data_IF_168950905809
#
_entry.id   IF_168950905809
#
_cell.length_a   1.000
_cell.length_b   1.000
_cell.length_c   1.000
_cell.angle_alpha   90.00
_cell.angle_beta   90.00
_cell.angle_gamma   90.00
#
_symmetry.space_group_name_H-M   'P 1'
#
loop_
_entity.id
_entity.type
_entity.pdbx_description
1 polymer ?
#
# COMPACT_ATOMS: atom_id res chain seq x y z
N UNK A 1 -19.46 -25.94 21.92
CA UNK A 1 -19.18 -24.83 20.49
C UNK A 1 -18.64 -26.06 19.49
N UNK A 2 -19.13 -25.78 18.36
CA UNK A 2 -17.99 -26.26 16.98
C UNK A 2 -16.68 -25.59 17.41
N UNK A 3 -15.40 -25.98 17.49
CA UNK A 3 -14.31 -25.74 17.12
C UNK A 3 -14.02 -24.47 16.07
N UNK A 4 -13.52 -23.54 15.24
CA UNK A 4 -12.95 -22.74 14.46
C UNK A 4 -11.52 -22.91 14.16
N UNK A 5 -11.15 -23.14 12.69
CA UNK A 5 -9.76 -23.24 12.71
C UNK A 5 -9.59 -21.92 11.38
N UNK A 6 -8.60 -21.68 11.69
CA UNK A 6 -8.22 -20.29 10.64
C UNK A 6 -9.17 -19.28 10.87
N UNK A 7 -10.00 -19.03 11.54
CA UNK A 7 -10.43 -17.25 12.46
C UNK A 7 -10.14 -17.96 13.71
N UNK A 8 -10.39 -16.10 14.39
CA UNK A 8 -10.46 -16.05 15.75
C UNK A 8 -11.52 -16.20 16.10
N UNK A 9 -12.51 -15.56 14.94
CA UNK A 9 -13.99 -15.53 15.27
C UNK A 9 -14.52 -14.06 15.44
N UNK A 10 -13.97 -12.99 15.72
CA UNK A 10 -14.14 -12.01 16.13
C UNK A 10 -13.54 -10.90 15.06
N UNK A 11 -14.10 -9.94 14.45
CA UNK A 11 -13.90 -8.44 13.67
C UNK A 11 -14.51 -7.21 14.37
N UNK A 12 -12.77 -6.52 14.68
CA UNK A 12 -13.44 -5.67 16.00
C UNK A 12 -13.74 -4.48 15.15
N UNK A 13 -14.80 -3.58 15.54
CA UNK A 13 -15.66 -2.07 15.43
C UNK A 13 -14.82 -1.77 15.81
N UNK A 14 -14.38 -0.55 15.68
CA UNK A 14 -14.20 1.06 16.54
C UNK A 14 -14.86 2.07 15.60
N UNK A 15 -15.97 2.82 16.23
CA UNK A 15 -16.18 4.20 16.41
C UNK A 15 -15.79 5.17 17.05
N UNK A 16 -15.03 6.10 16.22
CA UNK A 16 -14.01 7.28 16.27
C UNK A 16 -14.93 8.48 17.06
N UNK A 17 -15.86 8.56 16.64
CA UNK A 17 -16.77 9.84 16.80
C UNK A 17 -17.66 9.40 18.61
N UNK A 18 -18.02 8.06 18.00
CA UNK A 18 -18.20 7.84 19.79
C UNK A 18 -17.69 6.90 20.88
N UNK A 19 -16.04 7.17 20.10
CA UNK A 19 -15.31 6.42 20.92
C UNK A 19 -15.92 4.83 21.73
N UNK A 20 -16.44 4.07 20.66
CA UNK A 20 -17.17 2.82 21.08
C UNK A 20 -16.21 2.08 20.34
N UNK A 21 -15.74 0.64 20.81
CA UNK A 21 -15.81 -0.25 20.71
C UNK A 21 -16.64 -1.43 20.77
N UNK A 22 -16.76 -2.42 19.63
CA UNK A 22 -17.39 -3.69 20.10
C UNK A 22 -16.96 -4.39 18.81
N UNK A 23 -17.21 -5.73 18.75
CA UNK A 23 -16.87 -6.85 17.54
C UNK A 23 -18.59 -7.54 16.90
N UNK A 24 -18.12 -7.81 16.01
CA UNK A 24 -18.57 -8.36 15.40
C UNK A 24 -18.41 -10.03 14.94
N UNK A 25 -19.28 -11.00 14.82
CA UNK A 25 -18.76 -12.44 14.53
C UNK A 25 -18.62 -12.57 13.27
N UNK A 26 -17.43 -13.15 13.07
CA UNK A 26 -16.68 -13.55 11.74
C UNK A 26 -17.88 -14.67 11.21
N UNK A 27 -17.96 -15.92 12.24
CA UNK A 27 -18.71 -16.84 11.52
C UNK A 27 -19.84 -16.77 10.44
N UNK A 28 -20.65 -15.22 11.10
CA UNK A 28 -22.00 -14.65 10.67
C UNK A 28 -21.74 -14.59 8.72
N UNK A 29 -20.41 -14.61 8.31
CA UNK A 29 -19.63 -14.37 7.09
C UNK A 29 -18.88 -14.87 6.32
N UNK A 30 -17.91 -15.77 7.30
CA UNK A 30 -17.07 -16.67 6.90
C UNK A 30 -17.67 -17.86 5.99
N UNK A 31 -18.39 -18.53 6.31
CA UNK A 31 -19.23 -19.36 5.38
C UNK A 31 -19.36 -19.31 3.68
N UNK A 32 -19.48 -18.23 3.67
CA UNK A 32 -20.14 -17.75 2.48
C UNK A 32 -18.82 -16.46 1.98
N UNK A 33 -17.96 -15.66 2.26
CA UNK A 33 -17.49 -14.72 1.59
C UNK A 33 -15.87 -15.10 2.69
N UNK A 34 -15.66 -16.21 3.08
CA UNK A 34 -14.44 -17.02 3.57
C UNK A 34 -13.44 -15.88 4.92
N UNK A 35 -12.78 -14.90 3.53
CA UNK A 35 -12.24 -13.80 4.62
C UNK A 35 -11.98 -12.55 3.96
N UNK A 36 -11.04 -11.48 4.20
CA UNK A 36 -10.18 -10.65 3.87
C UNK A 36 -11.41 -9.98 2.97
N UNK A 37 -11.10 -9.98 1.64
CA UNK A 37 -11.80 -8.90 0.07
C UNK A 37 -13.61 -9.66 0.21
N UNK A 38 -13.62 -10.77 0.96
CA UNK A 38 -15.23 -10.90 0.68
C UNK A 38 -16.04 -10.66 1.52
N UNK A 39 -15.11 -10.89 2.91
CA UNK A 39 -16.42 -10.44 4.27
C UNK A 39 -16.16 -8.75 4.24
N UNK A 40 -15.22 -8.36 3.80
CA UNK A 40 -15.38 -6.80 3.69
C UNK A 40 -16.00 -6.02 2.61
N UNK A 41 -16.04 -6.97 1.18
CA UNK A 41 -17.02 -6.60 0.23
C UNK A 41 -18.54 -6.41 1.04
N UNK A 42 -18.81 -7.89 1.68
CA UNK A 42 -20.24 -8.25 1.87
C UNK A 42 -20.79 -6.79 3.18
N UNK A 43 -19.38 -6.38 4.06
CA UNK A 43 -19.75 -5.61 5.10
C UNK A 43 -20.46 -4.40 4.08
N UNK A 44 -19.55 -3.93 3.19
CA UNK A 44 -19.26 -2.45 2.70
C UNK A 44 -21.19 -2.09 1.88
N UNK A 45 -21.33 -3.89 0.79
CA UNK A 45 -22.80 -3.98 0.10
C UNK A 45 -23.58 -3.44 1.31
N UNK A 46 -23.58 -3.36 2.88
CA UNK A 46 -24.60 -3.50 3.67
C UNK A 46 -24.57 -2.01 4.31
N UNK A 47 -23.34 -1.54 4.50
CA UNK A 47 -23.33 -0.53 5.45
C UNK A 47 -22.84 0.77 4.81
N UNK A 48 -22.09 1.09 3.58
CA UNK A 48 -21.75 2.15 2.51
C UNK A 48 -22.93 2.21 1.84
N UNK A 49 -23.87 3.67 1.85
CA UNK A 49 -24.11 4.08 1.06
C UNK A 49 -23.79 4.90 -0.78
N UNK A 50 -24.23 5.04 -1.59
CA UNK A 50 -23.73 5.09 -2.66
C UNK A 50 -23.12 6.89 -2.83
N UNK A 51 -24.16 7.49 -1.85
CA UNK A 51 -23.79 8.88 -1.33
C UNK A 51 -22.16 9.15 -0.68
N UNK A 52 -21.67 8.04 0.00
CA UNK A 52 -20.49 8.25 0.59
C UNK A 52 -19.43 8.20 0.26
N UNK A 53 -18.64 9.54 0.21
CA UNK A 53 -17.33 10.27 -0.35
C UNK A 53 -16.54 9.51 0.60
N UNK A 54 -15.17 9.64 0.07
CA UNK A 54 -13.51 8.98 0.73
C UNK A 54 -13.58 9.55 1.75
N UNK A 55 -13.87 10.79 2.16
CA UNK A 55 -13.23 10.98 3.39
C UNK A 55 -14.58 12.07 4.51
N UNK A 56 -15.73 10.93 4.49
CA UNK A 56 -17.04 11.19 4.80
C UNK A 56 -16.38 10.15 6.19
N UNK A 57 -17.42 10.68 7.36
CA UNK A 57 -17.01 9.87 8.58
C UNK A 57 -17.82 8.45 8.97
N UNK A 58 -18.51 8.10 7.62
CA UNK A 58 -19.73 7.18 7.25
C UNK A 58 -18.50 5.84 6.45
N UNK A 59 -17.97 7.11 5.82
CA UNK A 59 -17.06 5.79 5.21
C UNK A 59 -15.88 4.84 5.90
N UNK A 60 -16.31 3.14 5.42
CA UNK A 60 -15.73 2.66 6.55
C UNK A 60 -14.09 2.09 6.10
N UNK A 61 -13.34 2.24 6.78
CA UNK A 61 -11.90 2.01 6.40
C UNK A 61 -11.91 1.12 6.90
N UNK A 62 -11.92 -0.59 6.52
CA UNK A 62 -11.67 -2.04 6.35
C UNK A 62 -10.70 -2.40 6.69
N UNK A 63 -9.64 -2.99 7.39
CA UNK A 63 -8.42 -3.86 6.84
C UNK A 63 -9.07 -5.24 7.64
N UNK A 64 -8.55 -6.36 6.83
CA UNK A 64 -9.06 -7.41 7.17
C UNK A 64 -8.19 -8.45 6.77
N UNK A 65 -8.14 -9.80 7.43
CA UNK A 65 -7.03 -10.85 7.31
C UNK A 65 -7.84 -12.30 6.87
N UNK A 66 -7.48 -12.83 6.15
CA UNK A 66 -7.81 -14.17 5.85
C UNK A 66 -7.51 -15.35 6.78
N UNK A 67 -8.18 -16.15 6.63
CA UNK A 67 -8.24 -17.84 7.69
C UNK A 67 -6.56 -18.29 7.31
N UNK A 68 -5.96 -17.80 6.73
CA UNK A 68 -4.30 -18.81 6.51
C UNK A 68 -3.39 -17.62 7.08
N UNK A 69 -3.93 -16.24 7.31
CA UNK A 69 -3.06 -15.34 7.95
C UNK A 69 -2.66 -15.80 9.37
N UNK A 70 -1.70 -15.20 9.69
CA UNK A 70 -0.45 -15.62 11.05
C UNK A 70 -0.48 -17.29 10.97
N UNK A 71 -0.54 -18.24 9.59
CA UNK A 71 0.03 -19.61 9.76
C UNK A 71 1.46 -19.29 9.22
N UNK A 72 1.55 -20.99 8.62
CA UNK A 72 3.16 -20.95 8.10
C UNK A 72 2.65 -21.06 6.38
N UNK A 73 1.63 -20.75 6.22
CA UNK A 73 1.63 -20.89 4.47
C UNK A 73 1.93 -20.24 3.76
N UNK A 74 2.36 -20.04 2.37
CA UNK A 74 3.26 -19.09 1.78
C UNK A 74 2.37 -17.90 1.12
N UNK A 75 3.16 -16.81 1.59
CA UNK A 75 2.50 -15.54 1.00
C UNK A 75 0.98 -15.23 2.08
N UNK A 76 0.80 -15.89 3.18
CA UNK A 76 -0.77 -15.77 3.88
C UNK A 76 -0.56 -14.68 4.53
N UNK A 77 0.58 -13.82 4.73
CA UNK A 77 0.90 -12.69 5.55
C UNK A 77 0.03 -11.64 5.14
N UNK A 78 -0.73 -11.68 3.96
CA UNK A 78 -1.29 -10.48 3.23
C UNK A 78 -2.80 -10.07 4.13
N UNK A 79 -2.51 -8.55 4.14
CA UNK A 79 -3.74 -7.59 5.20
C UNK A 79 -4.75 -7.16 3.27
N UNK A 80 -5.54 -7.20 3.23
CA UNK A 80 -6.49 -6.22 2.59
C UNK A 80 -7.12 -4.93 3.17
N UNK A 81 -6.83 -3.66 2.71
CA UNK A 81 -7.54 -2.42 3.32
C UNK A 81 -8.29 -2.18 2.15
N UNK A 82 -9.79 -1.73 2.88
CA UNK A 82 -11.02 -1.51 2.04
C UNK A 82 -12.18 -0.36 2.37
N UNK A 83 -12.63 0.18 1.17
CA UNK A 83 -13.36 1.20 1.83
C UNK A 83 -13.71 2.37 0.36
N UNK A 84 -14.56 3.22 0.33
CA UNK A 84 -14.04 4.14 -0.56
C UNK A 84 -12.84 4.94 -0.67
N UNK A 85 -12.39 5.06 -1.94
CA UNK A 85 -11.10 5.20 -2.26
C UNK A 85 -10.69 6.52 -2.65
N UNK A 86 -10.38 7.60 -1.65
CA UNK A 86 -10.02 8.70 -2.58
C UNK A 86 -9.03 9.29 -3.94
N UNK A 87 -8.23 8.46 -4.11
CA UNK A 87 -7.06 8.32 -5.29
C UNK A 87 -7.99 7.87 -6.76
N UNK A 88 -8.85 6.90 -6.80
CA UNK A 88 -9.65 6.80 -7.67
C UNK A 88 -10.58 7.74 -8.21
N UNK A 89 -10.63 8.06 -9.66
CA UNK A 89 -10.83 9.21 -10.47
C UNK A 89 -12.57 9.01 -11.31
N UNK A 90 -13.54 9.05 -10.60
CA UNK A 90 -14.19 9.31 -9.38
C UNK A 90 -13.79 8.65 -8.52
N UNK A 91 -13.79 9.02 -7.04
CA UNK A 91 -13.52 7.84 -6.13
C UNK A 91 -15.11 6.60 -5.86
N UNK A 92 -14.42 5.55 -5.24
CA UNK A 92 -15.41 4.26 -5.98
C UNK A 92 -14.81 3.42 -4.48
N UNK A 93 -15.80 2.37 -3.73
CA UNK A 93 -15.44 1.43 -3.26
C UNK A 93 -13.83 0.77 -4.26
N UNK A 94 -12.63 0.34 -3.28
CA UNK A 94 -12.06 -0.29 -3.98
C UNK A 94 -11.46 -1.03 -2.28
N UNK A 95 -9.86 -1.88 -2.96
CA UNK A 95 -9.38 -2.34 -2.08
C UNK A 95 -7.27 -2.17 -2.49
N UNK A 96 -6.51 -2.42 -1.28
CA UNK A 96 -5.29 -2.15 -1.19
C UNK A 96 -4.76 -3.27 -0.76
N UNK A 97 -4.02 -4.09 -1.52
CA UNK A 97 -3.13 -5.06 -0.20
C UNK A 97 -1.65 -4.71 0.15
N UNK A 98 -1.47 -4.86 1.78
CA UNK A 98 -0.20 -4.82 2.43
C UNK A 98 0.30 -6.35 2.54
N UNK A 99 1.57 -6.93 2.93
CA UNK A 99 1.87 -7.58 3.60
C UNK A 99 2.45 -6.74 5.03
N UNK A 100 3.73 -7.77 5.48
CA UNK A 100 4.26 -7.69 6.82
C UNK A 100 3.80 -8.06 7.52
N UNK A 101 4.32 -7.72 9.08
CA UNK A 101 3.89 -8.63 10.03
C UNK A 101 2.88 -8.52 10.79
N UNK A 102 2.18 -7.21 10.18
CA UNK A 102 1.24 -6.88 11.26
C UNK A 102 -0.38 -7.30 11.06
N UNK A 103 -0.60 -8.08 10.05
CA UNK A 103 -1.85 -9.34 9.84
C UNK A 103 -1.91 -10.11 10.82
N UNK A 104 -0.23 -10.82 10.88
CA UNK A 104 -0.43 -11.94 11.42
C UNK A 104 -0.38 -11.45 13.42
N UNK A 105 -0.40 -10.70 13.28
CA UNK A 105 -0.01 -10.22 14.53
C UNK A 105 -1.50 -9.88 15.40
N UNK A 106 -2.55 -9.10 14.36
CA UNK A 106 -4.21 -8.61 14.59
C UNK A 106 -4.23 -10.37 14.55
N UNK A 107 -3.85 -11.55 14.06
CA UNK A 107 -4.93 -12.41 13.98
C UNK A 107 -4.27 -13.18 15.53
N UNK A 108 -2.98 -12.68 15.99
CA UNK A 108 -2.57 -13.49 16.91
C UNK A 108 -3.12 -12.71 18.75
N UNK A 109 -3.49 -10.66 18.16
CA UNK A 109 -4.77 -10.49 19.32
C UNK A 109 -6.17 -11.05 19.24
N UNK A 110 -6.17 -11.82 18.12
CA UNK A 110 -7.54 -12.47 18.95
C UNK A 110 -8.63 -11.78 17.32
N UNK A 111 -8.30 -11.22 16.23
CA UNK A 111 -8.90 -10.41 15.55
C UNK A 111 -8.77 -10.79 13.90
N UNK A 112 -9.94 -10.73 13.25
CA UNK A 112 -10.03 -11.44 12.15
C UNK A 112 -10.19 -10.29 10.68
N UNK A 113 -9.72 -9.15 11.68
CA UNK A 113 -9.78 -8.02 11.09
C UNK A 113 -10.65 -6.58 11.66
N UNK A 114 -10.16 -5.27 11.57
CA UNK A 114 -11.33 -3.86 11.71
C UNK A 114 -11.64 -3.30 10.92
N UNK A 115 -12.45 -2.54 11.52
CA UNK A 115 -13.68 -2.12 10.55
C UNK A 115 -13.82 0.00 11.58
N UNK A 116 -13.23 0.69 10.79
CA UNK A 116 -12.87 1.84 11.34
C UNK A 116 -14.08 2.81 10.84
N UNK A 117 -14.65 3.46 11.71
CA UNK A 117 -16.04 4.56 10.90
C UNK A 117 -15.68 5.77 12.01
N UNK A 118 -16.50 6.97 11.49
CA UNK A 118 -16.40 7.90 12.58
C UNK A 118 -15.21 8.65 12.07
N UNK A 119 -15.10 9.65 12.91
CA UNK A 119 -13.90 10.86 12.97
C UNK A 119 -13.84 10.95 14.10
N UNK A 120 -13.03 11.05 14.88
CA UNK A 120 -11.77 11.62 16.41
C UNK A 120 -12.17 12.88 16.22
N UNK A 121 -11.99 13.28 17.43
CA UNK A 121 -12.35 14.99 17.67
C UNK A 121 -10.81 15.38 17.39
N UNK A 122 -10.06 14.78 17.60
CA UNK A 122 -8.50 15.35 17.93
C UNK A 122 -7.48 14.16 17.49
N UNK A 123 -6.29 14.16 17.07
CA UNK A 123 -5.71 12.78 16.68
C UNK A 123 -5.67 12.06 17.75
N UNK A 124 -6.02 10.50 17.25
CA UNK A 124 -5.64 9.42 17.68
C UNK A 124 -5.07 8.43 17.32
N UNK A 125 -4.82 6.91 18.10
CA UNK A 125 -4.53 6.04 17.55
C UNK A 125 -5.22 4.77 18.47
N UNK A 126 -5.23 3.56 17.51
CA UNK A 126 -5.90 2.29 18.16
C UNK A 126 -4.73 1.51 18.64
N UNK A 127 -4.61 1.25 19.91
CA UNK A 127 -3.24 0.19 20.38
C UNK A 127 -4.24 -1.05 20.84
N UNK A 128 -3.86 -1.87 20.35
CA UNK A 128 -4.67 -3.51 20.39
C UNK A 128 -3.55 -4.11 21.21
N UNK A 129 -3.88 -4.75 22.17
CA UNK A 129 -2.79 -5.69 23.33
C UNK A 129 -3.81 -7.03 23.39
N UNK A 130 -3.56 -7.95 23.12
CA UNK A 130 -4.60 -9.54 22.93
C UNK A 130 -5.76 -9.42 22.74
N UNK A 131 -6.89 -8.74 22.83
CA UNK A 131 -8.35 -8.60 22.64
C UNK A 131 -8.42 -7.38 23.76
N UNK A 132 -7.77 -6.77 24.27
CA UNK A 132 -8.26 -5.59 25.06
C UNK A 132 -7.64 -4.11 23.97
N UNK A 133 -8.26 -3.40 23.85
CA UNK A 133 -8.44 -2.36 22.71
C UNK A 133 -8.59 -0.83 23.70
N UNK A 134 -7.66 0.33 22.90
CA UNK A 134 -7.99 1.42 23.58
C UNK A 134 -7.44 2.32 22.09
N UNK A 135 -8.70 3.29 22.38
CA UNK A 135 -8.61 4.78 21.49
C UNK A 135 -7.12 5.56 22.27
N UNK A 136 -6.45 5.91 22.27
CA UNK A 136 -4.83 6.67 22.60
C UNK A 136 -4.89 7.83 21.95
N UNK A 137 -4.27 8.94 22.83
CA UNK A 137 -3.74 10.03 21.96
C UNK A 137 -2.91 10.19 21.20
N UNK A 138 -3.24 10.73 19.75
CA UNK A 138 -1.82 10.66 18.88
C UNK A 138 -1.09 12.22 19.14
N UNK A 139 -1.69 13.11 19.91
CA UNK A 139 -0.80 14.35 19.98
C UNK A 139 0.82 14.65 19.58
N UNK A 140 1.39 14.23 20.07
CA UNK A 140 2.91 13.63 19.74
C UNK A 140 3.54 12.99 19.00
N UNK A 141 2.52 12.08 18.15
CA UNK A 141 3.45 11.61 17.08
C UNK A 141 2.15 11.73 15.59
N UNK A 142 1.29 13.16 15.49
CA UNK A 142 0.52 13.54 14.63
C UNK A 142 1.76 15.05 14.10
N UNK A 143 1.98 14.63 12.43
CA UNK A 143 3.50 15.20 11.93
C UNK A 143 4.28 14.67 11.76
N UNK A 144 4.62 13.50 12.73
CA UNK A 144 5.84 12.52 12.11
C UNK A 144 5.74 11.76 11.27
N UNK A 145 7.04 11.59 10.61
CA UNK A 145 6.80 10.26 9.50
C UNK A 145 6.53 8.84 9.75
N UNK A 146 6.46 7.89 8.73
CA UNK A 146 6.26 6.76 9.28
C UNK A 146 6.71 6.23 9.95
N UNK A 147 8.26 6.20 9.52
CA UNK A 147 8.91 5.71 10.37
C UNK A 147 9.47 6.15 11.84
N UNK A 148 8.83 7.46 12.31
CA UNK A 148 9.42 7.88 12.88
C UNK A 148 7.92 7.75 14.42
N UNK A 149 7.06 7.30 13.98
CA UNK A 149 5.41 7.40 14.39
C UNK A 149 5.92 5.53 14.71
N UNK A 150 6.21 4.57 14.07
CA UNK A 150 6.52 3.53 14.47
C UNK A 150 7.78 3.39 15.79
N UNK A 151 8.79 4.14 15.23
CA UNK A 151 9.64 3.96 16.81
C UNK A 151 9.28 4.27 17.98
N UNK A 152 8.44 5.41 18.23
CA UNK A 152 7.65 6.10 19.12
C UNK A 152 7.37 5.38 19.50
N UNK A 153 5.99 4.31 18.86
CA UNK A 153 4.85 3.22 19.35
C UNK A 153 5.73 2.46 20.30
N UNK A 154 6.81 1.89 19.70
CA UNK A 154 7.23 0.81 20.06
C UNK A 154 8.07 1.49 21.22
N UNK A 155 8.43 2.34 21.57
CA UNK A 155 9.16 2.83 22.56
C UNK A 155 8.09 3.14 23.74
N UNK A 156 6.99 3.17 23.42
CA UNK A 156 5.86 2.90 24.26
C UNK A 156 5.58 1.94 24.70
N UNK A 157 5.07 0.75 23.77
CA UNK A 157 4.17 -0.29 24.05
C UNK A 157 5.30 -1.51 24.06
N UNK A 158 6.64 -1.65 23.59
CA UNK A 158 7.43 -2.41 23.33
C UNK A 158 7.92 -3.01 21.92
N UNK A 159 9.30 -3.42 22.16
CA UNK A 159 10.00 -3.47 20.63
C UNK A 159 9.41 -4.95 20.02
N UNK A 160 8.17 -5.63 20.20
CA UNK A 160 7.55 -6.26 19.72
C UNK A 160 6.56 -6.10 18.87
N UNK A 161 5.89 -4.81 19.17
CA UNK A 161 4.55 -3.77 18.54
C UNK A 161 4.91 -4.60 17.34
N UNK A 162 3.55 -4.67 16.48
CA UNK A 162 3.57 -3.83 14.98
C UNK A 162 2.83 -2.81 14.91
N UNK A 163 3.32 -2.05 13.58
CA UNK A 163 2.69 -0.77 13.64
C UNK A 163 2.28 -0.35 12.14
N UNK A 164 0.70 -0.27 11.80
CA UNK A 164 0.54 0.59 10.61
C UNK A 164 0.47 2.24 11.20
N UNK A 165 0.77 3.06 9.94
CA UNK A 165 0.57 4.58 10.26
C UNK A 165 0.25 4.83 8.90
N UNK A 166 -0.39 6.28 8.79
CA UNK A 166 -0.29 7.30 7.72
C UNK A 166 0.56 8.18 8.08
N UNK A 167 1.46 8.98 7.10
CA UNK A 167 2.43 9.78 7.16
C UNK A 167 2.03 11.10 7.24
N UNK A 168 2.91 12.17 6.85
CA UNK A 168 1.85 13.19 6.54
C UNK A 168 1.08 13.59 5.61
N UNK A 169 1.38 12.89 4.32
CA UNK A 169 0.66 13.37 3.40
C UNK A 169 -0.61 12.33 3.67
N UNK A 170 -1.13 11.66 4.51
CA UNK A 170 -2.03 11.20 4.85
C UNK A 170 -2.92 12.43 5.83
N UNK A 171 -2.13 12.67 6.90
CA UNK A 171 -2.63 13.37 7.73
C UNK A 171 -3.15 15.07 6.89
N UNK A 172 -2.65 15.60 5.50
CA UNK A 172 -2.97 16.35 4.93
C UNK A 172 -3.92 15.81 4.08
N UNK A 173 -4.60 14.90 3.59
CA UNK A 173 -5.13 14.44 2.89
C UNK A 173 -5.25 13.75 1.60
N UNK A 174 -4.03 14.17 1.69
CA UNK A 174 -3.01 13.76 0.26
C UNK A 174 -3.83 12.33 -0.50
N UNK A 175 -4.37 12.88 -1.74
CA UNK A 175 -5.38 11.92 -2.33
C UNK A 175 -4.74 10.01 -2.38
N UNK A 176 -2.85 10.65 -2.91
CA UNK A 176 -2.26 9.09 -3.04
C UNK A 176 -1.42 8.88 -1.86
N UNK A 177 -2.33 9.02 -1.00
CA UNK A 177 -1.59 8.96 0.14
C UNK A 177 -1.80 7.84 0.61
N UNK A 178 -0.63 6.72 1.37
CA UNK A 178 -0.62 4.92 1.73
C UNK A 178 -0.46 4.60 2.83
N UNK A 179 -1.17 3.75 3.58
CA UNK A 179 -0.71 3.28 4.76
C UNK A 179 0.63 1.71 5.23
N UNK A 180 1.64 2.55 5.52
CA UNK A 180 2.55 1.91 5.52
C UNK A 180 2.67 0.74 6.66
N UNK A 181 2.98 -0.10 6.91
CA UNK A 181 3.74 -1.18 7.62
C UNK A 181 5.59 -0.70 8.28
N UNK A 182 5.55 -1.13 9.42
CA UNK A 182 7.14 -1.46 9.62
C UNK A 182 8.36 -2.09 8.96
N UNK A 183 7.91 -2.44 8.03
CA UNK A 183 8.11 -3.67 7.00
C UNK A 183 8.34 -2.69 5.44
N UNK A 184 8.01 -1.64 5.28
CA UNK A 184 8.15 -1.47 3.68
C UNK A 184 6.81 -1.87 3.15
N UNK A 185 6.23 -2.60 3.74
CA UNK A 185 5.14 -3.53 2.85
C UNK A 185 4.18 -1.94 3.34
N UNK A 186 3.33 -1.79 2.05
CA UNK A 186 2.08 -1.00 2.26
C UNK A 186 0.53 -0.81 1.32
N UNK A 187 -0.12 -0.41 1.69
CA UNK A 187 -1.73 -0.58 1.14
C UNK A 187 -1.14 0.84 0.20
N UNK A 188 -0.23 0.52 -0.67
CA UNK A 188 0.08 1.56 -2.11
C UNK A 188 -0.70 2.14 -2.84
N UNK A 189 -1.95 2.04 -2.85
CA UNK A 189 -3.32 2.15 -3.72
C UNK A 189 -4.41 2.57 -3.03
N UNK A 190 -4.87 3.23 -3.79
CA UNK A 190 -6.21 3.84 -3.50
C UNK A 190 -6.54 5.03 -2.15
N UNK A 191 -5.15 5.48 -1.89
CA UNK A 191 -5.17 6.49 -1.56
C UNK A 191 -5.83 6.35 0.64
N UNK A 192 -5.71 5.03 1.14
CA UNK A 192 -6.15 4.98 2.08
C UNK A 192 -5.55 5.42 3.60
N UNK A 193 -4.26 6.21 3.21
CA UNK A 193 -3.51 6.72 3.89
C UNK A 193 -4.60 7.98 4.34
N UNK A 194 -4.83 8.85 3.00
CA UNK A 194 -5.89 9.75 3.42
C UNK A 194 -7.00 9.59 4.24
N UNK A 195 -7.72 8.29 3.98
CA UNK A 195 -8.64 7.82 4.89
C UNK A 195 -8.45 8.09 6.51
N UNK A 196 -7.01 7.28 6.43
CA UNK A 196 -6.99 7.54 8.52
C UNK A 196 -7.08 8.48 8.52
N UNK A 197 -6.01 9.53 8.13
CA UNK A 197 -6.02 11.02 7.98
C UNK A 197 -7.04 11.52 8.21
N UNK A 198 -7.95 11.50 7.61
CA UNK A 198 -9.20 11.77 7.49
C UNK A 198 -10.16 11.57 8.99
N UNK A 199 -10.05 10.37 9.01
CA UNK A 199 -10.55 10.16 10.52
C UNK A 199 -10.00 10.31 11.68
N UNK A 200 -8.90 11.50 11.76
CA UNK A 200 -7.79 11.97 12.78
C UNK A 200 -6.90 10.43 13.61
N UNK A 201 -7.13 9.46 12.63
CA UNK A 201 -6.57 8.09 12.42
C UNK A 201 -4.67 8.12 12.20
N UNK A 202 -3.85 8.57 13.35
CA UNK A 202 -2.32 8.18 12.89
C UNK A 202 -1.98 6.72 12.74
N UNK A 203 -2.49 5.97 13.43
CA UNK A 203 -2.17 4.39 13.56
C UNK A 203 -2.77 3.49 14.42
N UNK A 204 -2.50 2.61 13.93
CA UNK A 204 -3.07 1.03 14.62
C UNK A 204 -1.54 0.03 15.20
N UNK A 205 -1.10 0.27 16.52
CA UNK A 205 -0.44 -0.45 17.31
C UNK A 205 -1.05 -1.77 17.16
N UNK A 206 -0.62 -2.95 17.44
CA UNK A 206 -1.06 -4.59 18.10
C UNK A 206 0.14 -5.15 17.98
N UNK A 207 0.02 -5.92 19.01
CA UNK A 207 0.56 -6.82 19.90
C UNK A 207 -0.30 -8.10 20.72
N UNK A 208 -0.22 -9.59 19.73
CA UNK A 208 -0.33 -10.77 20.06
C UNK A 208 0.06 -11.79 20.60
N UNK A 209 -0.23 -12.44 21.69
CA UNK A 209 0.47 -13.35 22.18
C UNK A 209 -0.18 -14.91 21.63
N UNK A 210 -1.20 -14.56 21.47
CA UNK A 210 -2.37 -15.99 20.66
C UNK A 210 -1.65 -16.56 19.47
N UNK A 211 -2.43 -17.54 18.85
CA UNK A 211 -2.25 -18.53 17.83
C UNK A 211 -3.08 -18.71 17.02
N UNK A 212 -3.00 -19.25 15.58
CA UNK A 212 -4.06 -19.59 14.52
C UNK A 212 -4.54 -21.01 14.68
N UNK A 213 -5.39 -21.76 15.34
CA UNK A 213 -5.88 -23.01 15.38
C UNK A 213 -5.98 -24.08 13.53
N UNK A 214 -5.07 -24.75 13.43
CA UNK A 214 -5.19 -25.82 12.47
C UNK A 214 -5.82 -26.89 12.30
N UNK A 215 -6.89 -27.06 11.72
CA UNK A 215 -7.44 -28.54 11.85
C UNK A 215 -6.41 -29.33 11.98
N UNK A 216 -5.44 -29.60 10.59
CA UNK A 216 -4.94 -31.02 10.48
C UNK A 216 -3.40 -30.06 10.61
N UNK A 217 -2.92 -30.10 11.99
CA UNK A 217 -1.50 -29.10 12.08
C UNK A 217 -0.61 -29.76 11.45
N UNK A 218 -0.39 -31.64 11.61
CA UNK A 218 1.14 -31.96 10.86
C UNK A 218 1.09 -32.12 9.21
N UNK A 219 -0.44 -32.57 8.91
CA UNK A 219 -0.42 -32.43 7.52
C UNK A 219 -0.34 -31.01 6.58
N UNK A 220 -0.94 -30.26 7.50
CA UNK A 220 -0.68 -28.79 6.86
C UNK A 220 0.76 -28.46 6.94
N UNK A 221 1.54 -28.61 8.32
CA UNK A 221 2.62 -28.43 8.33
C UNK A 221 3.70 -29.22 7.27
N UNK A 222 3.44 -30.66 7.09
CA UNK A 222 4.12 -30.98 5.59
C UNK A 222 4.05 -30.67 4.26
N UNK A 223 2.86 -30.27 3.88
CA UNK A 223 2.57 -29.68 2.38
C UNK A 223 3.42 -28.02 2.90
N UNK A 224 3.52 -27.65 3.51
CA UNK A 224 3.73 -25.75 4.00
C UNK A 224 5.55 -26.17 3.32
N UNK A 225 5.96 -27.38 4.25
CA UNK A 225 7.63 -27.43 4.00
C UNK A 225 7.57 -28.56 2.57
N UNK A 226 6.67 -29.00 2.22
CA UNK A 226 6.92 -29.74 0.25
C UNK A 226 6.72 -28.27 -0.17
N UNK A 227 5.88 -27.06 -0.16
CA UNK A 227 5.96 -26.21 -1.04
C UNK A 227 7.23 -25.11 -0.68
N UNK A 228 8.05 -25.06 -0.06
CA UNK A 228 8.79 -24.62 0.31
C UNK A 228 10.34 -25.12 -0.23
N UNK A 229 10.33 -26.52 -0.22
CA UNK A 229 11.44 -27.34 -1.25
C UNK A 229 10.68 -27.10 -2.41
N UNK A 230 9.75 -27.50 -3.55
CA UNK A 230 9.38 -27.61 -4.40
C UNK A 230 8.75 -26.59 -5.52
N UNK A 231 8.27 -25.29 -4.58
CA UNK A 231 8.15 -24.27 -5.65
C UNK A 231 9.34 -23.33 -6.01
N UNK A 232 9.71 -23.48 -6.79
CA UNK A 232 10.69 -22.22 -7.27
C UNK A 232 10.10 -21.23 -7.13
N UNK A 233 10.36 -19.95 -5.91
CA UNK A 233 10.25 -18.60 -6.23
C UNK A 233 10.54 -18.26 -7.56
N UNK A 234 9.98 -17.73 -8.74
CA UNK A 234 10.38 -17.10 -9.53
C UNK A 234 10.96 -16.02 -9.28
N UNK A 235 10.65 -15.51 -8.54
CA UNK A 235 11.82 -14.73 -7.52
C UNK A 235 13.11 -14.56 -6.74
N UNK A 236 13.54 -15.67 -6.19
CA UNK A 236 13.75 -16.76 -5.69
C UNK A 236 15.63 -16.44 -5.74
N UNK A 237 16.65 -17.01 -4.82
CA UNK A 237 17.66 -16.96 -4.66
C UNK A 237 19.11 -16.58 -5.99
N UNK A 238 18.25 -16.56 -6.64
CA UNK A 238 19.28 -16.12 -7.60
C UNK A 238 19.44 -14.71 -7.98
N UNK A 239 18.94 -14.15 -7.86
CA UNK A 239 18.45 -12.99 -7.75
C UNK A 239 19.44 -11.94 -6.24
N UNK A 240 19.41 -12.75 -5.62
CA UNK A 240 19.54 -12.19 -4.30
C UNK A 240 21.57 -13.43 -4.20
N UNK A 241 22.23 -14.04 -4.64
CA UNK A 241 23.16 -14.70 -5.25
C UNK A 241 23.95 -13.90 -5.62
N UNK A 242 23.34 -12.78 -6.70
CA UNK A 242 24.33 -11.95 -7.63
C UNK A 242 24.80 -10.62 -6.91
N UNK A 243 24.17 -10.34 -6.10
CA UNK A 243 24.04 -9.19 -5.29
C UNK A 243 25.40 -9.63 -4.33
N UNK A 244 26.42 -8.26 -4.17
CA UNK A 244 27.14 -8.54 -3.22
C UNK A 244 26.71 -7.87 -1.77
N UNK A 245 26.35 -8.67 -1.13
CA UNK A 245 25.25 -8.44 0.27
C UNK A 245 26.39 -9.05 1.40
N UNK A 246 27.42 -8.57 1.19
CA UNK A 246 28.63 -8.51 2.08
C UNK A 246 28.74 -7.22 2.88
N UNK A 247 28.84 -6.69 2.10
CA UNK A 247 28.21 -4.94 3.12
C UNK A 247 28.16 -5.12 4.74
N UNK A 248 28.53 -4.62 5.19
CA UNK A 248 27.79 -4.32 7.00
C UNK A 248 26.69 -3.29 6.95
N UNK A 249 26.42 -2.66 5.45
CA UNK A 249 24.89 -2.09 5.59
C UNK A 249 23.44 -3.27 5.00
N UNK A 250 23.83 -3.63 4.93
CA UNK A 250 22.87 -5.05 4.42
C UNK A 250 22.45 -6.02 5.63
N UNK A 251 21.18 -5.91 5.38
CA UNK A 251 20.73 -7.27 6.47
C UNK A 251 19.63 -7.77 6.05
N UNK A 252 19.17 -9.66 5.94
CA UNK A 252 18.36 -9.70 5.34
C UNK A 252 17.02 -10.59 6.33
N UNK A 253 15.86 -10.07 5.82
CA UNK A 253 14.33 -10.40 6.72
C UNK A 253 13.40 -10.77 5.97
N UNK A 254 12.78 -11.73 6.27
CA UNK A 254 11.20 -11.75 5.76
C UNK A 254 10.85 -11.27 5.83
N UNK A 255 9.53 -10.49 4.97
CA UNK A 255 8.22 -9.58 4.73
C UNK A 255 7.08 -10.45 5.74
N UNK A 256 7.11 -12.03 6.15
CA UNK A 256 6.22 -12.13 6.90
C UNK A 256 6.54 -13.79 7.54
N UNK A 257 5.46 -14.07 7.65
CA UNK A 257 6.06 -15.81 8.03
C UNK A 257 6.67 -17.06 7.42
N UNK A 258 6.12 -16.76 6.37
CA UNK A 258 5.83 -18.00 5.28
C UNK A 258 7.51 -18.47 5.35
N UNK A 259 7.67 -19.89 5.05
CA UNK A 259 8.41 -20.56 5.11
C UNK A 259 9.66 -20.15 3.53
N UNK A 260 9.13 -20.09 2.16
CA UNK A 260 9.51 -19.52 1.07
C UNK A 260 10.29 -18.08 1.20
N UNK A 261 10.81 -17.95 0.81
CA UNK A 261 12.04 -16.61 0.45
C UNK A 261 11.94 -15.99 -1.10
N UNK A 262 10.78 -15.21 -1.22
CA UNK A 262 10.67 -14.43 -2.10
C UNK A 262 11.14 -13.64 -2.83
N UNK A 263 11.92 -12.80 -1.86
CA UNK A 263 12.52 -11.16 -1.56
C UNK A 263 13.05 -10.96 -0.38
N UNK A 264 14.36 -10.70 -0.07
CA UNK A 264 14.41 -10.20 0.71
C UNK A 264 14.33 -8.74 0.90
N UNK A 265 14.28 -8.24 2.55
CA UNK A 265 14.18 -6.93 2.94
C UNK A 265 15.59 -6.91 3.44
N UNK A 266 16.06 -5.79 2.86
CA UNK A 266 17.47 -5.20 2.89
C UNK A 266 17.03 -3.99 3.98
N UNK A 267 18.07 -3.86 5.19
CA UNK A 267 18.31 -3.15 5.76
C UNK A 267 19.67 -2.25 5.58
N UNK A 268 19.19 -0.86 4.44
CA UNK A 268 20.42 0.32 4.23
C UNK A 268 20.70 1.30 4.98
N UNK A 269 21.90 1.59 5.90
CA UNK A 269 22.21 2.97 5.95
C UNK A 269 22.43 4.19 4.98
N UNK A 270 21.37 4.71 5.59
CA UNK A 270 20.88 5.98 4.99
C UNK A 270 21.53 7.20 6.29
N UNK A 271 22.48 7.73 6.04
CA UNK A 271 22.57 8.61 6.60
C UNK A 271 22.67 8.64 8.38
N UNK A 272 23.12 7.45 8.70
CA UNK A 272 23.38 6.87 10.20
C UNK A 272 22.28 6.32 10.49
N UNK A 273 20.97 5.98 9.54
CA UNK A 273 19.91 5.32 10.27
C UNK A 273 19.67 3.82 9.13
N UNK A 274 19.32 3.28 9.96
CA UNK A 274 19.63 1.56 8.96
C UNK A 274 17.59 1.58 8.85
N UNK A 275 17.51 1.67 7.84
CA UNK A 275 15.88 1.79 6.90
C UNK A 275 15.77 0.77 6.53
N UNK A 276 14.75 0.50 6.26
CA UNK A 276 14.40 -1.06 5.46
C UNK A 276 14.11 -0.68 4.27
N UNK A 277 14.73 -1.56 3.27
CA UNK A 277 14.48 -1.13 1.52
C UNK A 277 13.96 -2.29 1.01
N UNK A 278 12.76 -2.54 0.99
CA UNK A 278 12.31 -3.79 -0.23
C UNK A 278 13.13 -4.11 -1.14
N UNK A 279 13.98 -5.08 -1.21
CA UNK A 279 14.45 -5.58 -2.17
C UNK A 279 14.37 -6.93 -3.06
N UNK A 280 13.61 -6.78 -4.19
CA UNK A 280 13.09 -7.44 -5.21
C UNK A 280 14.73 -7.24 -6.40
N UNK A 281 15.06 -8.23 -7.05
CA UNK A 281 15.72 -8.31 -8.30
C UNK A 281 16.04 -7.10 -9.14
N UNK A 282 14.68 -7.17 -9.55
CA UNK A 282 14.77 -6.22 -10.65
C UNK A 282 13.75 -5.12 -10.90
N UNK A 283 14.15 -4.16 -9.48
CA UNK A 283 13.46 -3.45 -9.08
C UNK A 283 13.51 -2.78 -7.56
N UNK A 284 14.95 -3.12 -7.27
CA UNK A 284 15.40 -2.00 -6.22
C UNK A 284 14.55 -0.74 -6.89
N UNK A 285 14.24 -0.51 -7.83
CA UNK A 285 13.61 0.83 -8.64
C UNK A 285 12.53 1.01 -8.88
N UNK A 286 11.43 0.45 -8.16
CA UNK A 286 10.33 0.28 -8.55
C UNK A 286 10.09 1.77 -7.94
N UNK A 287 10.03 2.50 -8.91
CA UNK A 287 9.30 3.63 -8.68
C UNK A 287 9.89 5.05 -9.00
N UNK A 288 10.88 5.39 -8.56
CA UNK A 288 12.03 6.77 -9.17
C UNK A 288 13.14 6.24 -10.29
N UNK A 289 12.51 6.79 -11.18
CA UNK A 289 13.92 7.29 -12.24
C UNK A 289 14.47 8.10 -11.86
N UNK A 290 15.50 8.23 -11.00
CA UNK A 290 16.39 9.07 -10.43
C UNK A 290 18.09 9.00 -11.05
N UNK A 291 18.92 9.81 -11.21
CA UNK A 291 20.14 9.93 -12.01
C UNK A 291 21.40 9.02 -11.21
N UNK A 292 20.69 9.06 -10.31
CA UNK A 292 21.94 8.00 -8.72
C UNK A 292 20.92 7.10 -8.00
N UNK A 293 21.75 5.84 -7.47
CA UNK A 293 21.20 4.68 -7.38
C UNK A 293 20.98 4.91 -6.09
N UNK A 294 21.66 5.51 -5.01
CA UNK A 294 21.62 6.52 -3.72
C UNK A 294 20.14 7.12 -3.64
N UNK A 295 20.43 8.42 -4.60
CA UNK A 295 19.32 9.14 -4.87
C UNK A 295 17.77 8.47 -5.00
N UNK A 296 17.62 7.04 -5.54
CA UNK A 296 16.13 5.99 -5.59
C UNK A 296 16.22 5.42 -4.32
N UNK A 297 17.41 5.28 -3.57
CA UNK A 297 16.75 4.73 -1.79
C UNK A 297 16.42 5.75 -1.22
N UNK A 298 17.20 6.91 -1.43
CA UNK A 298 16.47 8.17 -0.32
C UNK A 298 15.43 8.81 -0.91
N UNK A 299 15.11 8.28 -2.31
CA UNK A 299 13.64 8.57 -2.32
C UNK A 299 12.63 7.99 -2.13
N UNK A 300 13.22 6.77 -2.41
CA UNK A 300 11.84 5.52 -1.62
C UNK A 300 11.80 6.46 -0.14
N UNK A 301 12.90 6.41 0.37
CA UNK A 301 12.78 6.34 2.06
C UNK A 301 11.88 7.66 1.73
N UNK A 302 12.12 8.78 1.59
CA UNK A 302 11.01 10.12 1.49
C UNK A 302 9.61 9.40 1.14
N UNK A 303 9.48 8.60 0.23
CA UNK A 303 8.23 8.90 -0.46
C UNK A 303 7.69 7.56 0.91
N UNK A 304 8.30 6.70 1.11
CA UNK A 304 7.79 5.96 2.50
C UNK A 304 7.28 6.46 3.27
N UNK A 305 8.20 7.67 4.33
CA UNK A 305 8.51 8.27 5.23
C UNK A 305 7.35 9.14 5.31
N UNK A 306 6.90 9.97 4.28
CA UNK A 306 5.59 10.65 3.98
C UNK A 306 4.52 9.78 4.13
N UNK A 307 4.45 8.95 3.44
CA UNK A 307 3.87 8.22 3.50
C UNK A 307 3.08 8.36 1.71
N UNK A 308 3.35 8.20 0.84
CA UNK A 308 3.31 8.58 -0.55
C UNK A 308 3.22 7.51 -1.75
N UNK A 309 2.10 7.09 -2.27
CA UNK A 309 2.29 6.30 -3.38
C UNK A 309 3.59 6.85 -4.25
N UNK A 310 4.37 6.22 -4.24
CA UNK A 310 5.59 6.14 -5.31
C UNK A 310 5.15 5.62 -6.48
N UNK A 311 4.62 5.13 -7.12
CA UNK A 311 3.91 4.43 -8.55
C UNK A 311 3.17 5.79 -8.79
N UNK A 312 2.14 6.70 -8.17
CA UNK A 312 1.73 7.64 -9.02
C UNK A 312 2.74 8.53 -9.50
N UNK A 313 3.37 9.06 -8.29
CA UNK A 313 4.73 9.80 -8.36
C UNK A 313 5.35 9.33 -9.89
N UNK A 314 5.99 8.24 -9.67
CA UNK A 314 7.23 7.97 -10.83
C UNK A 314 6.47 7.94 -12.19
N UNK A 315 5.34 7.17 -12.45
CA UNK A 315 4.72 6.48 -13.78
C UNK A 315 3.47 7.39 -13.87
N UNK A 316 2.58 8.51 -13.09
CA UNK A 316 1.82 9.22 -13.22
C UNK A 316 2.68 10.86 -13.81
N UNK A 317 2.60 11.20 -11.71
CA UNK A 317 2.58 12.57 -11.81
C UNK A 317 4.63 13.29 -12.86
N UNK A 318 5.42 12.58 -12.95
CA UNK A 318 6.52 12.96 -13.04
C UNK A 318 6.70 12.79 -14.48
N UNK A 319 5.87 11.78 -15.31
CA UNK A 319 6.01 11.46 -16.55
C UNK A 319 4.72 12.72 -17.25
N UNK A 320 3.62 13.15 -16.39
CA UNK A 320 2.77 14.11 -17.06
C UNK A 320 3.54 15.65 -16.81
N UNK A 321 4.70 15.93 -16.11
CA UNK A 321 4.62 16.87 -15.45
C UNK A 321 6.05 17.52 -16.71
N UNK A 322 7.22 16.44 -17.11
CA UNK A 322 7.94 16.34 -18.09
C UNK A 322 7.24 16.17 -19.57
N UNK A 323 5.95 15.89 -19.64
CA UNK A 323 5.59 16.19 -20.74
C UNK A 323 4.72 18.30 -20.79
N UNK A 324 4.06 18.30 -20.13
CA UNK A 324 3.45 19.44 -19.74
C UNK A 324 4.47 20.45 -20.12
N UNK A 325 6.40 19.94 -19.53
CA UNK A 325 7.08 20.64 -20.05
C UNK A 325 7.80 21.18 -21.19
N UNK A 326 7.62 19.85 -22.11
CA UNK A 326 7.54 20.07 -23.54
C UNK A 326 6.59 20.55 -24.43
N UNK A 327 5.34 20.41 -23.79
CA UNK A 327 4.37 21.51 -24.08
C UNK A 327 3.92 22.90 -23.80
N UNK A 328 5.07 23.31 -23.26
CA UNK A 328 5.00 24.88 -22.34
C UNK A 328 4.25 24.93 -21.38
N UNK A 329 3.32 24.37 -20.81
CA UNK A 329 2.85 24.40 -19.88
C UNK A 329 2.95 24.76 -18.52
N UNK A 330 4.36 24.55 -18.26
CA UNK A 330 5.38 24.80 -17.01
C UNK A 330 6.61 24.09 -17.63
N UNK A 331 7.59 24.56 -17.11
CA UNK A 331 8.96 25.08 -17.05
C UNK A 331 9.96 24.82 -15.75
N UNK A 332 9.58 24.78 -14.60
CA UNK A 332 10.12 24.63 -13.29
C UNK A 332 9.05 25.19 -12.16
N UNK A 333 9.20 24.46 -10.99
CA UNK A 333 8.81 24.36 -9.95
C UNK A 333 9.67 24.83 -8.46
N UNK A 334 9.12 25.90 -8.07
CA UNK A 334 10.23 27.11 -7.58
C UNK A 334 11.72 26.82 -7.70
N UNK A 335 11.73 27.30 -8.83
CA UNK A 335 13.13 27.95 -9.22
C UNK A 335 14.36 26.37 -10.02
N UNK A 336 13.25 25.56 -9.75
CA UNK A 336 14.05 23.77 -10.10
C UNK A 336 13.41 23.63 -11.50
N UNK A 337 14.25 23.29 -12.52
CA UNK A 337 13.66 23.00 -13.98
C UNK A 337 13.30 21.60 -13.81
N UNK A 338 12.32 21.42 -14.26
CA UNK A 338 11.59 20.04 -14.39
C UNK A 338 12.44 19.28 -15.43
N UNK A 339 12.96 18.38 -14.84
CA UNK A 339 14.07 17.41 -16.13
C UNK A 339 13.07 16.97 -17.27
N UNK A 340 13.33 17.20 -18.33
CA UNK A 340 12.61 16.45 -19.80
C UNK A 340 13.63 16.64 -20.51
N UNK A 341 13.53 14.94 -21.18
CA UNK A 341 14.12 15.16 -22.43
C UNK A 341 13.86 15.89 -23.74
N UNK A 342 15.25 15.90 -24.47
CA UNK A 342 14.48 16.85 -25.75
C UNK A 342 14.05 15.98 -26.48
N UNK A 343 14.26 14.34 -26.78
CA UNK A 343 13.32 13.73 -27.90
C UNK A 343 11.39 14.02 -27.21
N UNK A 344 10.66 13.58 -28.16
CA UNK A 344 9.29 13.69 -27.75
C UNK A 344 8.99 12.73 -26.85
N UNK A 345 8.38 12.35 -25.59
CA UNK A 345 8.02 11.40 -24.77
C UNK A 345 6.93 10.80 -25.36
N UNK A 346 7.42 9.61 -26.35
CA UNK A 346 5.68 8.70 -26.49
C UNK A 346 5.61 7.78 -25.58
N UNK A 347 6.23 7.20 -24.96
CA UNK A 347 6.13 5.96 -23.50
C UNK A 347 6.82 6.31 -22.53
N UNK A 348 6.22 5.34 -21.05
CA UNK A 348 6.79 6.18 -20.13
C UNK A 348 8.71 5.97 -20.39
N UNK A 349 9.04 4.74 -20.71
CA UNK A 349 10.51 4.56 -20.82
C UNK A 349 11.14 6.01 -21.57
N UNK A 350 10.55 6.77 -22.77
CA UNK A 350 11.41 7.73 -23.20
C UNK A 350 11.42 9.15 -22.06
N UNK A 351 10.95 8.86 -20.95
CA UNK A 351 11.15 9.87 -19.79
C UNK A 351 12.41 10.14 -19.47
N UNK A 352 12.84 11.31 -18.94
CA UNK A 352 13.88 11.63 -18.26
C UNK A 352 14.27 10.92 -16.90
N UNK A 353 15.38 10.75 -16.53
CA UNK A 353 15.44 10.64 -14.90
C UNK A 353 15.73 11.86 -14.25
N UNK A 354 15.24 12.09 -13.19
CA UNK A 354 15.13 13.03 -11.92
C UNK A 354 15.97 13.12 -11.62
N UNK A 355 16.80 14.44 -10.61
CA UNK A 355 17.74 14.52 -9.41
C UNK A 355 17.47 14.32 -8.69
N UNK A 356 17.65 13.49 -7.32
CA UNK A 356 17.54 13.67 -6.26
C UNK A 356 16.99 14.73 -5.45
N UNK A 357 17.30 15.68 -5.77
CA UNK A 357 17.20 17.03 -5.17
C UNK A 357 15.71 17.47 -6.08
N UNK A 358 15.27 17.43 -7.00
CA UNK A 358 13.88 18.01 -8.14
C UNK A 358 12.66 16.54 -6.62
N UNK A 359 13.38 15.89 -6.95
CA UNK A 359 12.34 14.45 -6.23
C UNK A 359 11.84 15.13 -4.83
N UNK A 360 12.75 14.42 -4.01
CA UNK A 360 12.95 15.34 -2.37
C UNK A 360 12.05 16.47 -2.89
N UNK A 361 12.13 17.69 -3.28
CA UNK A 361 11.48 18.84 -3.31
C UNK A 361 9.93 18.88 -3.72
N UNK A 362 9.63 17.78 -4.63
CA UNK A 362 8.26 17.41 -5.11
C UNK A 362 7.68 16.68 -4.34
N UNK A 363 8.20 15.93 -3.53
CA UNK A 363 7.91 14.76 -2.58
C UNK A 363 6.97 15.30 -1.36
N UNK A 364 7.97 16.37 -0.63
CA UNK A 364 7.53 17.40 0.21
C UNK A 364 6.28 17.96 -0.10
N UNK A 365 6.42 19.06 -1.04
CA UNK A 365 5.15 20.01 -1.77
C UNK A 365 3.98 19.03 -1.61
N UNK A 366 4.10 18.12 -2.17
CA UNK A 366 3.10 16.73 -2.19
C UNK A 366 2.47 16.63 -1.01
N UNK A 367 3.25 16.02 -0.05
CA UNK A 367 2.76 15.62 1.15
C UNK A 367 2.31 17.06 2.68
N UNK A 368 2.81 18.15 2.01
CA UNK A 368 1.87 19.15 2.55
C UNK A 368 1.37 19.95 1.72
N UNK A 369 0.71 19.46 0.73
CA UNK A 369 0.35 20.90 -0.32
C UNK A 369 0.60 22.04 -0.27
N UNK A 370 1.98 22.29 0.20
CA UNK A 370 2.74 23.61 -0.90
C UNK A 370 2.45 24.09 -1.96
N UNK A 371 1.49 25.43 -2.34
CA UNK A 371 1.80 25.87 -3.26
C UNK A 371 0.76 25.33 -4.19
N UNK A 372 0.02 26.04 -5.51
CA UNK A 372 -0.96 25.49 -6.12
C UNK A 372 -0.46 24.04 -7.05
N UNK A 373 0.43 24.19 -7.24
CA UNK A 373 1.12 22.72 -7.64
C UNK A 373 1.03 21.41 -6.59
N UNK A 374 1.95 21.72 -5.31
CA UNK A 374 1.43 20.54 -4.61
C UNK A 374 0.65 20.10 -4.39
N UNK A 375 -0.59 21.26 -4.08
CA UNK A 375 -1.87 20.82 -3.82
C UNK A 375 -2.41 20.09 -4.66
N UNK A 376 -2.32 20.81 -6.23
CA UNK A 376 -3.15 19.82 -7.23
C UNK A 376 -2.85 18.50 -7.21
N UNK A 377 -1.00 18.41 -6.45
CA UNK A 377 -0.48 16.77 -7.10
C UNK A 377 -0.70 16.17 -6.31
N UNK A 378 -0.97 16.97 -4.79
CA UNK A 378 -1.61 16.22 -3.79
C UNK A 378 -2.77 14.66 -4.13
N UNK A 379 -3.62 14.96 -5.22
CA UNK A 379 -4.97 14.36 -5.39
C UNK A 379 -3.99 13.45 -6.50
N UNK A 380 -3.41 13.91 -6.96
CA UNK A 380 -2.62 12.51 -8.23
C UNK A 380 -3.30 13.14 -9.37
N UNK A 381 -2.20 12.99 -10.35
CA UNK A 381 -1.64 13.08 -11.59
C UNK A 381 -3.29 13.23 -12.20
N UNK A 382 -4.27 12.64 -12.35
CA UNK A 382 -5.49 13.20 -13.16
C UNK A 382 -6.91 14.33 -12.60
N UNK A 383 -6.35 14.28 -11.21
CA UNK A 383 -7.32 15.59 -10.55
C UNK A 383 -6.20 16.92 -11.19
N UNK A 384 -5.04 16.60 -10.82
CA UNK A 384 -3.70 17.80 -11.54
C UNK A 384 -4.39 18.31 -12.46
N UNK A 385 -3.91 17.16 -13.55
CA UNK A 385 -4.17 17.53 -14.92
C UNK A 385 -5.75 18.55 -15.41
N UNK A 386 -7.03 17.95 -14.26
CA UNK A 386 -7.68 18.39 -14.63
C UNK A 386 -7.90 20.56 -13.89
N UNK A 387 -7.15 20.39 -12.86
CA UNK A 387 -7.00 21.63 -12.31
C UNK A 387 -5.83 22.59 -12.34
N UNK A 388 -5.22 22.10 -12.77
CA UNK A 388 -3.69 23.39 -13.48
C UNK A 388 -3.89 22.96 -15.00
N UNK A 389 -3.10 24.25 -15.30
CA UNK A 389 -2.95 25.08 -16.51
C UNK A 389 -4.45 25.01 -17.23
N UNK A 390 -5.63 25.36 -16.58
CA UNK A 390 -6.82 25.31 -17.03
C UNK A 390 -7.38 24.32 -17.86
N UNK A 391 -7.05 23.02 -17.17
CA UNK A 391 -6.96 21.81 -18.16
C UNK A 391 -6.68 21.27 -19.19
N UNK A 392 -5.40 21.82 -19.38
CA UNK A 392 -4.72 21.66 -21.46
C UNK A 392 -3.35 20.68 -20.59
N UNK A 393 -3.55 20.26 -19.41
CA UNK A 393 -2.82 19.32 -19.14
C UNK A 393 -3.09 17.80 -19.27
N UNK A 394 -4.46 17.48 -19.62
CA UNK A 394 -5.89 16.56 -19.57
C UNK A 394 -5.11 15.63 -20.59
N UNK A 395 -5.15 15.96 -22.10
CA UNK A 395 -4.83 15.44 -23.05
C UNK A 395 -3.66 14.97 -23.51
N UNK A 396 -2.33 15.35 -22.53
CA UNK A 396 -1.19 15.26 -22.70
C UNK A 396 -1.50 14.15 -21.47
N UNK A 397 -1.98 13.82 -20.29
CA UNK A 397 -2.02 13.00 -19.38
C UNK A 397 -2.92 11.52 -20.22
N UNK A 398 -3.67 11.69 -20.93
CA UNK A 398 -4.30 10.60 -21.80
C UNK A 398 -3.01 10.00 -22.98
N UNK A 399 -2.47 10.74 -22.95
CA UNK A 399 -1.11 9.82 -23.99
C UNK A 399 -0.01 8.67 -22.91
N UNK A 400 0.02 9.11 -21.66
CA UNK A 400 0.61 8.11 -20.81
C UNK A 400 -0.01 7.30 -20.02
N UNK A 401 -1.74 7.51 -19.93
CA UNK A 401 -2.47 6.65 -19.59
C UNK A 401 -3.78 6.54 -20.50
N UNK A 402 -3.36 5.65 -21.79
CA UNK A 402 -4.32 5.73 -22.43
C UNK A 402 -5.22 4.57 -22.03
N UNK A 403 -6.58 5.04 -21.93
CA UNK A 403 -7.92 5.05 -21.80
C UNK A 403 -8.12 3.68 -22.64
N UNK A 404 -8.25 2.57 -22.14
CA UNK A 404 -8.87 0.86 -22.24
C UNK A 404 -10.13 1.33 -21.99
N UNK A 405 -10.35 1.18 -22.99
CA UNK A 405 -12.07 1.32 -22.77
C UNK A 405 -12.74 0.46 -21.80
N UNK A 406 -13.32 1.29 -20.98
CA UNK A 406 -13.94 0.59 -19.48
C UNK A 406 -13.24 0.80 -18.11
N UNK A 407 -11.78 1.02 -18.17
CA UNK A 407 -10.80 0.70 -17.11
C UNK A 407 -10.82 2.04 -16.38
N UNK A 408 -10.72 2.06 -14.86
CA UNK A 408 -10.56 3.32 -14.20
C UNK A 408 -9.30 4.02 -13.72
N UNK A 409 -9.79 5.75 -14.82
CA UNK A 409 -8.90 6.44 -15.07
C UNK A 409 -7.29 6.85 -14.64
N UNK A 410 -7.30 6.37 -13.40
CA UNK A 410 -6.16 6.50 -12.72
C UNK A 410 -5.26 5.31 -11.91
N UNK A 411 -5.40 4.55 -12.34
CA UNK A 411 -4.95 3.31 -11.96
C UNK A 411 -3.41 3.11 -12.79
N UNK A 412 -2.91 3.87 -12.27
CA UNK A 412 -1.18 4.03 -12.22
C UNK A 412 -0.26 2.78 -11.83
N UNK A 413 -1.28 1.99 -10.97
CA UNK A 413 -0.87 1.31 -10.70
C UNK A 413 0.24 0.10 -11.22
N UNK A 414 0.80 -0.80 -11.17
CA UNK A 414 1.33 -1.87 -11.78
C UNK A 414 1.43 -2.05 -13.43
N UNK A 415 0.37 -1.51 -13.99
CA UNK A 415 -0.19 -1.91 -14.81
C UNK A 415 -0.18 -0.71 -16.15
N UNK A 416 -0.01 0.53 -15.75
CA UNK A 416 -0.10 1.83 -16.38
C UNK A 416 -0.26 1.32 -17.93
N UNK A 417 -0.13 2.18 -18.92
CA UNK A 417 -0.69 2.08 -20.34
C UNK A 417 -0.29 1.14 -20.92
N UNK A 418 0.91 0.64 -20.65
CA UNK A 418 1.63 -0.97 -21.43
C UNK A 418 1.46 -1.89 -20.42
N UNK A 419 0.26 -2.07 -19.71
CA UNK A 419 0.07 -3.65 -19.18
C UNK A 419 -0.67 -4.16 -20.93
N UNK A 420 0.16 -5.36 -21.11
CA UNK A 420 -0.23 -6.23 -21.72
C UNK A 420 -1.23 -7.57 -21.41
N UNK A 421 -2.27 -6.57 -21.33
CA UNK A 421 -2.97 -7.81 -21.06
C UNK A 421 -3.83 -8.14 -22.68
N UNK A 422 -3.35 -9.12 -23.17
CA UNK A 422 -3.59 -9.97 -24.36
C UNK A 422 -4.89 -10.58 -24.65
N UNK A 423 -5.96 -9.88 -25.69
CA UNK A 423 -7.00 -10.86 -25.84
C UNK A 423 -6.89 -12.22 -26.09
N UNK A 424 -7.41 -13.06 -26.07
CA UNK A 424 -8.82 -13.22 -25.54
C UNK A 424 -8.25 -13.97 -23.84
N UNK A 425 -7.11 -13.53 -23.28
CA UNK A 425 -7.05 -14.17 -21.74
C UNK A 425 -7.56 -12.85 -21.29
N UNK A 426 -7.80 -11.83 -21.68
CA UNK A 426 -8.44 -10.53 -20.90
C UNK A 426 -9.89 -10.75 -19.72
N UNK A 427 -10.76 -11.48 -20.29
CA UNK A 427 -11.63 -11.85 -19.63
C UNK A 427 -11.28 -12.58 -17.87
N UNK A 428 -10.65 -13.66 -18.52
CA UNK A 428 -10.02 -14.89 -17.18
C UNK A 428 -9.71 -13.90 -16.47
N UNK A 429 -8.88 -12.94 -16.85
CA UNK A 429 -7.79 -11.94 -16.23
C UNK A 429 -8.64 -10.78 -15.08
N UNK A 430 -9.49 -10.83 -16.13
CA UNK A 430 -10.57 -9.22 -15.04
C UNK A 430 -11.24 -10.09 -14.32
N UNK A 431 -11.55 -11.45 -14.32
CA UNK A 431 -12.29 -12.47 -13.56
C UNK A 431 -11.54 -12.80 -12.38
N UNK A 432 -10.41 -13.21 -12.37
CA UNK A 432 -9.12 -13.27 -11.41
C UNK A 432 -9.04 -12.01 -10.71
N UNK A 433 -9.14 -11.04 -11.17
CA UNK A 433 -8.77 -9.75 -10.64
C UNK A 433 -10.00 -9.68 -9.38
N UNK A 434 -11.04 -9.79 -9.83
CA UNK A 434 -12.39 -9.54 -9.00
C UNK A 434 -12.00 -10.49 -7.33
N UNK A 435 -11.23 -11.74 -7.53
CA UNK A 435 -10.97 -12.45 -6.46
C UNK A 435 -9.58 -13.30 -5.96
N UNK A 436 -8.61 -12.41 -6.79
CA UNK A 436 -6.95 -11.93 -6.15
C UNK A 436 -7.31 -11.06 -5.66
N UNK A 437 -6.42 -11.66 -4.00
CA UNK A 437 -6.30 -10.52 -3.04
C UNK A 437 -4.74 -10.00 -3.17
N UNK A 438 -4.24 -9.51 -4.49
CA UNK A 438 -3.28 -8.62 -4.82
C UNK A 438 -3.22 -8.27 -6.13
N UNK A 439 -2.59 -7.18 -6.38
CA UNK A 439 -2.67 -6.74 -7.71
C UNK A 439 -2.52 -7.90 -8.65
N UNK A 440 -2.84 -8.39 -10.10
CA UNK A 440 -2.73 -9.43 -10.90
C UNK A 440 -1.46 -9.67 -11.59
N UNK A 441 -0.21 -8.63 -11.13
CA UNK A 441 0.65 -8.76 -11.07
C UNK A 441 1.83 -9.57 -10.09
N UNK A 442 1.46 -9.31 -9.08
CA UNK A 442 1.93 -10.11 -8.34
C UNK A 442 1.51 -11.68 -8.27
N UNK A 443 0.09 -11.88 -8.48
CA UNK A 443 -0.38 -13.36 -7.45
C UNK A 443 -0.21 -14.53 -8.62
N UNK A 444 -0.53 -14.06 -9.54
CA UNK A 444 -0.38 -15.57 -10.79
C UNK A 444 -0.75 -15.41 -12.16
N UNK A 445 -1.58 -14.40 -12.09
CA UNK A 445 -2.31 -14.65 -13.60
C UNK A 445 -1.75 -13.79 -14.64
N UNK A 446 -1.31 -12.73 -14.21
CA UNK A 446 -0.15 -12.04 -15.56
C UNK A 446 1.13 -12.35 -15.52
N UNK A 447 1.80 -12.67 -14.43
CA UNK A 447 3.13 -12.93 -14.60
C UNK A 447 3.23 -14.48 -15.41
N UNK A 448 2.22 -15.07 -15.43
CA UNK A 448 1.55 -16.49 -16.09
C UNK A 448 1.51 -16.22 -17.47
N UNK A 449 0.59 -15.38 -17.72
CA UNK A 449 0.20 -15.37 -19.22
C UNK A 449 1.48 -14.68 -19.89
N UNK A 450 2.12 -13.82 -19.83
CA UNK A 450 3.56 -13.30 -20.15
C UNK A 450 4.40 -14.20 -20.41
N UNK A 451 4.41 -15.20 -19.34
CA UNK A 451 5.07 -16.82 -19.44
C UNK A 451 4.45 -17.70 -20.52
N UNK A 452 3.34 -18.12 -20.81
CA UNK A 452 2.97 -18.74 -21.45
C UNK A 452 2.68 -18.26 -23.60
N UNK A 453 3.19 -17.00 -23.13
CA UNK A 453 3.57 -16.35 -24.54
C UNK A 453 5.02 -16.50 -25.08
N UNK A 454 5.85 -16.83 -24.33
CA UNK A 454 7.07 -16.92 -24.89
C UNK A 454 7.29 -18.54 -25.29
#
# INVERSE_FOLDING_TARGET
>A
MTEIYGWTGKILRVDLTRKKITTIDTMKYARMYIGGVGIAARIAWEEIGPEVGPFDPENRLMIMVGPLTGTLASGSCRVEVLGVAPQQHPPRFSRSGMGGHWGPELKYAGFDGIIIQGRAEKPVYIWIDDGDVEILSAKDIWGLGTYATTKTLRSIHGDDVRVISCGPAGENLCRIAIIQTETENAAGQGGFGAVMGSKNLKAIAVRGSGGVKVARPKEFLDLCLKQSREGPSPYGPKSLREMDISGPNFRRRKCGFCLSICSGMLWMDVQGEFLPALYTTEQMCYGFNVTSERGKIEARFLASNYGINGWEVSYGIIPWLQLCKQHDLIKEIDGMEIPAPDKPIRYLRDCAPVTPEFLAMLLHKIAYREGPIGDALADGACYAAERLFGGRGKPLLDRIYPRHAGQVEHWAGHWGPGGNIYWPMWLTTVLQWCVDTRDPASDTSHSWTSHVQR
#
